data_IF_370407865155
#
_entry.id   IF_370407865155
#
_cell.length_a   1.000
_cell.length_b   1.000
_cell.length_c   1.000
_cell.angle_alpha   90.00
_cell.angle_beta   90.00
_cell.angle_gamma   90.00
#
_symmetry.space_group_name_H-M   'P 1'
#
loop_
_entity.id
_entity.type
_entity.pdbx_description
1 polymer ?
#
# COMPACT_ATOMS: atom_id res chain seq x y z
N UNK A 1 6.39 -55.24 -35.09
CA UNK A 1 6.57 -53.52 -35.36
C UNK A 1 5.67 -52.90 -35.55
N UNK A 2 5.17 -52.43 -34.54
CA UNK A 2 4.60 -51.04 -34.62
C UNK A 2 4.26 -50.28 -33.65
N UNK A 3 5.11 -49.25 -32.99
CA UNK A 3 5.10 -48.27 -31.47
C UNK A 3 5.01 -46.92 -32.19
N UNK A 4 4.09 -46.34 -31.68
CA UNK A 4 4.08 -44.37 -31.64
C UNK A 4 2.28 -44.07 -30.66
N UNK A 5 2.33 -43.19 -30.42
CA UNK A 5 3.05 -42.98 -29.09
C UNK A 5 2.19 -42.22 -28.34
N UNK A 6 2.47 -42.54 -26.78
CA UNK A 6 2.36 -41.61 -25.34
C UNK A 6 3.10 -40.56 -25.92
N UNK A 7 2.14 -39.38 -26.11
CA UNK A 7 2.69 -38.37 -26.10
C UNK A 7 1.75 -36.84 -26.02
N UNK A 8 0.55 -37.45 -25.57
CA UNK A 8 -0.31 -36.40 -25.40
C UNK A 8 -0.72 -35.85 -23.62
N UNK A 9 0.01 -36.92 -22.60
CA UNK A 9 0.04 -36.63 -21.13
C UNK A 9 0.91 -35.25 -20.13
N UNK A 10 1.33 -34.79 -21.18
CA UNK A 10 3.05 -34.14 -20.98
C UNK A 10 2.93 -32.27 -20.96
N UNK A 11 1.96 -32.46 -21.93
CA UNK A 11 1.46 -30.86 -22.59
C UNK A 11 0.40 -29.75 -21.74
N UNK A 12 -0.26 -30.70 -20.92
CA UNK A 12 -1.72 -30.20 -20.39
C UNK A 12 -1.16 -29.78 -19.11
N UNK A 13 0.02 -29.96 -17.95
CA UNK A 13 0.46 -29.96 -16.80
C UNK A 13 1.25 -28.61 -16.98
N UNK A 14 2.07 -28.52 -18.32
CA UNK A 14 2.70 -27.15 -18.87
C UNK A 14 2.05 -26.17 -18.92
N UNK A 15 0.51 -26.48 -19.28
CA UNK A 15 -0.43 -25.43 -19.62
C UNK A 15 -0.57 -24.79 -18.50
N UNK A 16 -1.07 -26.06 -17.57
CA UNK A 16 -1.80 -25.19 -15.84
C UNK A 16 -0.49 -24.95 -15.05
N UNK A 17 0.57 -25.23 -15.41
CA UNK A 17 1.68 -24.81 -14.20
C UNK A 17 1.99 -23.58 -15.20
N UNK A 18 1.98 -22.90 -16.06
CA UNK A 18 2.01 -21.46 -17.35
C UNK A 18 0.87 -20.69 -17.05
N UNK A 19 -0.34 -20.95 -16.55
CA UNK A 19 -1.68 -20.74 -15.90
C UNK A 19 -1.44 -20.16 -14.62
N UNK A 20 -1.00 -20.95 -13.65
CA UNK A 20 -0.82 -20.80 -12.52
C UNK A 20 -0.01 -20.09 -11.56
N UNK A 21 1.08 -19.27 -13.04
CA UNK A 21 1.51 -17.85 -12.81
C UNK A 21 0.17 -16.97 -13.00
N UNK A 22 -0.69 -17.21 -12.42
CA UNK A 22 -1.85 -16.26 -12.29
C UNK A 22 -1.66 -15.14 -11.37
N UNK A 23 -1.11 -14.59 -11.88
CA UNK A 23 -1.28 -12.99 -11.34
C UNK A 23 -1.05 -13.23 -9.53
N UNK A 24 0.31 -13.29 -9.02
CA UNK A 24 0.56 -12.79 -7.63
C UNK A 24 0.24 -11.42 -7.23
N UNK A 25 -1.35 -11.23 -6.83
CA UNK A 25 -1.21 -9.61 -6.65
C UNK A 25 -0.82 -9.47 -5.33
N UNK A 26 -0.61 -10.01 -4.21
CA UNK A 26 0.42 -9.91 -3.27
C UNK A 26 1.60 -8.77 -3.34
N UNK A 27 1.95 -7.99 -2.83
CA UNK A 27 2.32 -7.03 -3.34
C UNK A 27 2.17 -6.16 -4.63
N UNK A 28 1.55 -5.87 -5.18
CA UNK A 28 0.96 -5.05 -5.51
C UNK A 28 0.36 -3.86 -5.02
N UNK A 29 0.76 -2.67 -5.21
CA UNK A 29 0.05 -1.30 -4.38
C UNK A 29 -1.22 -1.12 -5.42
N UNK A 30 -2.15 -0.93 -4.18
CA UNK A 30 -3.70 -0.43 -4.56
C UNK A 30 -4.08 0.64 -4.03
N UNK A 31 -5.09 1.85 -4.40
CA UNK A 31 -5.36 2.67 -3.79
C UNK A 31 -5.93 2.24 -1.81
N UNK A 32 -5.56 3.03 -1.24
CA UNK A 32 -5.45 2.86 0.23
C UNK A 32 -7.49 3.18 0.80
N UNK A 33 -7.99 3.87 -0.09
CA UNK A 33 -8.98 4.37 0.26
C UNK A 33 -10.50 4.35 -0.90
N UNK A 34 -11.37 4.10 -0.52
CA UNK A 34 -12.46 4.75 -1.88
C UNK A 34 -12.74 5.69 -1.93
N UNK A 35 -12.05 6.92 -2.57
CA UNK A 35 -12.12 8.61 -2.37
C UNK A 35 -11.43 9.03 -3.87
N UNK A 36 -11.64 10.18 -3.70
CA UNK A 36 -10.57 10.84 -4.83
C UNK A 36 -9.33 11.57 -4.47
N UNK A 37 -7.90 11.28 -5.26
CA UNK A 37 -7.07 12.07 -5.06
C UNK A 37 -7.01 13.07 -5.50
N UNK A 38 -7.12 14.36 -4.44
CA UNK A 38 -7.35 16.01 -4.53
C UNK A 38 -5.82 16.59 -4.92
N UNK A 39 -4.92 16.27 -3.89
CA UNK A 39 -3.95 16.93 -3.56
C UNK A 39 -2.70 15.79 -4.07
N UNK A 40 -2.00 15.64 -5.14
CA UNK A 40 -0.57 15.10 -5.47
C UNK A 40 0.44 15.18 -4.53
N UNK A 41 1.40 14.48 -4.48
CA UNK A 41 3.04 14.97 -4.46
C UNK A 41 3.43 15.50 -5.90
N UNK A 42 4.51 16.37 -4.91
CA UNK A 42 5.23 17.74 -6.03
C UNK A 42 4.48 19.03 -6.33
N UNK A 43 2.80 18.57 -5.44
CA UNK A 43 2.14 20.09 -5.65
C UNK A 43 2.87 21.65 -4.68
N UNK A 44 3.17 22.65 -5.10
CA UNK A 44 3.78 23.73 -4.51
C UNK A 44 2.73 23.87 -3.51
N UNK A 45 3.44 24.25 -2.41
CA UNK A 45 2.73 24.69 -0.94
C UNK A 45 3.35 25.49 -0.17
N UNK A 46 2.96 26.60 0.70
CA UNK A 46 3.87 27.29 1.86
C UNK A 46 3.35 26.63 3.01
N UNK A 47 3.37 25.80 3.47
CA UNK A 47 3.12 25.13 5.18
C UNK A 47 3.62 24.11 5.16
N UNK A 48 4.86 23.24 3.87
CA UNK A 48 5.86 22.51 4.22
C UNK A 48 7.39 23.28 3.62
N UNK A 49 8.33 23.10 4.47
CA UNK A 49 9.60 23.72 4.72
C UNK A 49 10.64 23.05 3.03
N UNK A 50 9.95 22.06 2.57
CA UNK A 50 10.66 21.99 1.14
C UNK A 50 9.79 22.15 -0.22
N UNK A 51 9.06 23.31 0.53
CA UNK A 51 8.06 24.09 -0.80
C UNK A 51 6.58 23.13 -1.48
N UNK A 52 6.61 22.00 -1.10
CA UNK A 52 5.84 20.95 -1.84
C UNK A 52 5.22 19.80 -1.22
N UNK A 53 4.44 19.71 -1.94
CA UNK A 53 3.29 18.26 -0.79
C UNK A 53 4.43 17.01 -0.79
N UNK A 54 4.45 16.12 -0.19
CA UNK A 54 5.59 15.35 0.35
C UNK A 54 4.59 13.81 0.39
N UNK A 55 3.41 14.05 -0.52
CA UNK A 55 2.41 12.77 0.12
C UNK A 55 1.47 12.90 -0.73
N UNK A 56 0.18 12.12 -0.31
CA UNK A 56 -0.76 12.10 -1.31
C UNK A 56 -2.20 12.60 -0.68
N UNK A 57 -2.75 13.36 -0.47
CA UNK A 57 -4.17 13.56 0.15
C UNK A 57 -5.67 13.09 -0.47
N UNK A 58 -6.30 12.19 0.03
CA UNK A 58 -6.86 11.07 -0.69
C UNK A 58 -8.40 11.74 0.13
N UNK A 59 -9.41 12.42 -0.89
CA UNK A 59 -10.87 12.75 -0.21
C UNK A 59 -12.01 12.10 -0.06
N UNK A 60 -12.01 11.31 1.30
CA UNK A 60 -13.08 10.73 1.71
C UNK A 60 -13.96 11.19 2.85
N UNK A 61 -14.91 10.82 2.94
CA UNK A 61 -15.80 11.17 4.36
C UNK A 61 -14.90 10.78 5.56
N UNK A 62 -14.80 11.34 6.96
CA UNK A 62 -14.43 11.11 7.94
C UNK A 62 -14.74 9.72 8.89
N UNK A 63 -13.84 8.76 8.97
CA UNK A 63 -14.35 7.76 9.07
C UNK A 63 -14.07 6.50 8.64
N UNK A 64 -13.86 6.53 7.30
CA UNK A 64 -13.46 5.69 5.86
C UNK A 64 -12.42 5.22 6.25
N UNK A 65 -12.54 3.51 5.93
CA UNK A 65 -11.64 2.93 6.25
C UNK A 65 -10.69 2.80 5.27
N UNK A 66 -9.22 3.19 5.85
CA UNK A 66 -8.01 2.99 5.07
C UNK A 66 -7.40 1.81 5.35
N UNK A 67 -7.21 0.93 3.86
CA UNK A 67 -5.97 -0.10 3.36
C UNK A 67 -4.95 0.40 3.77
N UNK A 68 -3.74 -0.72 4.10
CA UNK A 68 -2.57 -1.02 3.67
C UNK A 68 -2.61 -0.75 2.10
N UNK A 69 -1.65 0.50 1.81
CA UNK A 69 -1.54 0.11 -0.35
C UNK A 69 -1.35 -1.47 -0.54
N UNK A 70 -0.18 -1.93 0.20
CA UNK A 70 0.56 -3.27 -0.26
C UNK A 70 0.34 -4.29 1.38
N UNK A 71 1.37 -5.52 1.12
CA UNK A 71 2.02 -6.26 2.53
C UNK A 71 2.72 -5.36 2.85
N UNK A 72 3.16 -5.81 4.21
CA UNK A 72 4.54 -5.27 4.96
C UNK A 72 4.23 -5.33 6.40
N UNK A 73 5.03 -4.90 6.84
CA UNK A 73 5.17 -4.92 8.62
C UNK A 73 4.79 -3.64 9.48
N UNK A 74 3.77 -3.20 10.27
CA UNK A 74 4.27 -1.98 10.47
C UNK A 74 4.87 -1.86 11.55
N UNK A 75 5.53 -0.60 11.28
CA UNK A 75 6.91 -0.02 12.27
C UNK A 75 6.27 0.83 13.32
N UNK A 76 5.36 1.30 13.05
CA UNK A 76 5.01 2.89 13.89
C UNK A 76 3.49 3.30 13.87
N UNK A 77 2.98 3.33 15.19
CA UNK A 77 1.48 3.75 15.06
C UNK A 77 1.87 4.67 16.38
N UNK A 78 1.41 5.89 16.04
CA UNK A 78 1.16 6.87 17.30
C UNK A 78 1.22 8.67 16.99
N UNK A 79 1.49 9.28 17.48
CA UNK A 79 1.75 10.70 17.02
C UNK A 79 3.11 11.44 16.13
N UNK A 80 2.72 11.60 15.54
CA UNK A 80 3.67 12.28 14.53
C UNK A 80 3.66 13.63 14.00
N UNK A 81 5.16 14.32 14.38
CA UNK A 81 4.50 15.65 14.49
C UNK A 81 5.38 16.45 13.81
N UNK A 82 5.10 17.23 13.25
CA UNK A 82 6.51 18.01 12.38
C UNK A 82 6.88 19.35 13.37
N UNK A 83 6.29 19.87 13.85
CA UNK A 83 6.43 20.83 14.81
C UNK A 83 5.69 21.11 16.23
N UNK A 84 4.96 20.24 16.47
CA UNK A 84 4.31 20.15 17.87
C UNK A 84 3.17 19.57 17.54
N UNK A 85 2.03 19.33 18.75
CA UNK A 85 0.94 18.45 19.01
C UNK A 85 0.20 19.00 17.84
N UNK A 86 -0.72 18.44 17.05
CA UNK A 86 -1.42 18.41 16.00
C UNK A 86 -0.56 19.38 14.81
N UNK A 87 0.47 19.49 14.72
CA UNK A 87 1.52 19.93 13.25
C UNK A 87 2.08 18.87 12.73
N UNK A 88 1.22 18.30 11.74
CA UNK A 88 1.60 17.25 11.03
C UNK A 88 1.01 16.32 10.44
N UNK A 89 1.64 14.95 10.64
CA UNK A 89 0.68 13.94 10.05
C UNK A 89 -0.11 13.48 11.07
N UNK A 90 -0.28 13.81 12.38
CA UNK A 90 -1.66 13.11 13.12
C UNK A 90 -1.32 12.81 13.83
N UNK A 91 -2.15 12.07 15.10
CA UNK A 91 -2.05 11.21 16.86
C UNK A 91 -1.95 10.03 15.88
N UNK A 92 -2.54 9.80 15.39
CA UNK A 92 -2.54 7.83 14.84
C UNK A 92 -1.87 7.69 13.76
N UNK A 93 -1.40 8.29 13.31
CA UNK A 93 -0.04 8.02 12.05
C UNK A 93 0.11 6.55 12.25
N UNK A 94 0.26 5.98 11.07
CA UNK A 94 0.87 4.61 10.69
C UNK A 94 1.66 4.09 9.85
N UNK A 95 2.82 3.72 10.27
CA UNK A 95 3.91 3.96 8.97
C UNK A 95 4.01 2.20 9.35
N UNK A 96 4.16 1.65 7.57
CA UNK A 96 4.32 0.52 7.07
C UNK A 96 5.75 -0.04 6.34
N UNK A 97 6.58 -1.19 6.65
CA UNK A 97 7.74 -1.04 6.28
C UNK A 97 7.28 -2.20 4.56
N UNK A 98 7.19 -2.35 3.77
CA UNK A 98 6.91 -2.73 2.46
C UNK A 98 8.57 -3.98 1.89
N UNK A 99 9.50 -3.59 2.65
CA UNK A 99 10.51 -4.18 2.36
C UNK A 99 11.34 -3.52 1.38
N UNK A 100 11.70 -2.09 1.73
CA UNK A 100 12.62 -1.30 0.61
C UNK A 100 11.63 -0.01 0.65
N UNK A 101 10.52 0.38 0.87
CA UNK A 101 10.27 1.32 0.96
C UNK A 101 9.27 1.31 2.16
N UNK A 102 8.70 2.65 2.36
CA UNK A 102 7.89 2.60 3.60
C UNK A 102 6.39 3.57 3.29
N UNK A 103 5.31 3.07 3.92
CA UNK A 103 4.32 3.48 3.18
C UNK A 103 3.63 4.27 4.65
N UNK A 104 3.10 5.96 4.84
CA UNK A 104 2.85 6.34 5.68
C UNK A 104 1.30 6.61 5.81
N UNK A 105 0.31 6.35 6.23
CA UNK A 105 -0.50 6.83 6.73
C UNK A 105 -1.23 7.83 7.72
N UNK A 106 -1.76 8.92 7.39
CA UNK A 106 -1.68 10.22 8.19
C UNK A 106 -3.28 11.16 8.47
N UNK A 107 -3.09 11.35 9.47
CA UNK A 107 -4.36 12.21 9.69
C UNK A 107 -5.34 11.12 9.77
N UNK A 108 -5.09 10.07 10.04
CA UNK A 108 -5.85 8.77 10.69
C UNK A 108 -6.96 9.29 12.24
N UNK A 109 -8.42 9.10 12.16
CA UNK A 109 -8.95 9.50 13.10
C UNK A 109 -8.59 8.13 14.37
N UNK A 110 -8.44 7.10 13.96
CA UNK A 110 -8.31 5.82 14.92
C UNK A 110 -7.29 5.02 13.85
N UNK A 111 -6.35 4.20 14.75
CA UNK A 111 -5.45 2.90 14.26
C UNK A 111 -6.40 1.38 14.62
N UNK A 112 -6.03 0.73 13.82
CA UNK A 112 -6.81 -0.64 14.06
C UNK A 112 -6.00 -1.59 14.01
N UNK A 113 -4.68 -1.16 13.74
CA UNK A 113 -3.57 -1.89 14.23
C UNK A 113 -2.48 -1.35 14.89
N UNK A 114 -1.39 -2.46 15.23
CA UNK A 114 -0.27 -1.80 16.07
C UNK A 114 1.22 -2.32 15.37
N UNK A 115 2.54 -1.77 15.92
CA UNK A 115 3.36 -1.84 15.56
C UNK A 115 4.04 -3.67 15.92
N UNK A 116 4.58 -4.54 14.71
CA UNK A 116 5.01 -5.62 14.76
C UNK A 116 4.05 -6.67 14.65
N UNK A 117 2.68 -6.17 13.91
CA UNK A 117 1.59 -6.36 13.00
C UNK A 117 2.15 -6.95 11.68
#
# INVERSE_FOLDING_TARGET
MSRRPLAIGLGLLLALGLLGLALDMRGRPHVPVRGWMGFGFGRAIDYQACGFHTGQDWFAPAGSPIFAVSDGRVIYVGPLWISGPGVGRGEQAIVIDHGGWTGTYSHNRLATVQAGE
#
